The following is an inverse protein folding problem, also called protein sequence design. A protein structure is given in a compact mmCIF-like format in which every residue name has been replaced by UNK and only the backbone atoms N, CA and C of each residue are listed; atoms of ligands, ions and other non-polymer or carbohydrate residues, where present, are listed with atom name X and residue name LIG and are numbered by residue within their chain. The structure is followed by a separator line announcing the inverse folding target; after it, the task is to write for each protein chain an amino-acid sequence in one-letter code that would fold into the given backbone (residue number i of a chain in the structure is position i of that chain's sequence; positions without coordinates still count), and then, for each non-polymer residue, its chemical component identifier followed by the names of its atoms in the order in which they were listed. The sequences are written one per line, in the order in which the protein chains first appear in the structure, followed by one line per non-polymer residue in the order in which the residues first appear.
data_IF_111794406326
#
_entry.id   IF_111794406326
#
_cell.length_a   1.000
_cell.length_b   1.000
_cell.length_c   1.000
_cell.angle_alpha   90.00
_cell.angle_beta   90.00
_cell.angle_gamma   90.00
#
_symmetry.space_group_name_H-M   'P 1'
#
loop_
_entity.id
_entity.type
_entity.pdbx_description
1 polymer ?
#
# COMPACT_ATOMS: atom_id res chain seq x y z
N UNK A 1 -4.48 14.71 9.12
CA UNK A 1 -3.50 15.03 10.04
C UNK A 1 -3.37 16.08 9.46
N UNK A 2 -2.96 16.82 10.91
CA UNK A 2 -2.64 18.46 10.71
C UNK A 2 -1.18 18.64 9.82
N UNK A 3 -1.34 20.03 9.48
CA UNK A 3 -0.39 20.30 7.51
C UNK A 3 1.33 20.12 9.09
N UNK A 4 0.92 21.16 10.47
CA UNK A 4 2.66 21.25 11.10
C UNK A 4 3.01 19.61 11.56
N UNK A 5 2.12 18.24 11.09
CA UNK A 5 2.73 17.23 11.68
C UNK A 5 3.41 16.46 10.45
N UNK A 6 3.07 17.17 9.58
CA UNK A 6 3.13 16.60 8.24
C UNK A 6 4.63 17.10 7.67
N UNK A 7 4.91 18.81 7.92
CA UNK A 7 6.25 19.45 7.54
C UNK A 7 7.03 18.77 8.52
N UNK A 8 6.74 18.22 9.91
CA UNK A 8 7.38 18.09 10.66
C UNK A 8 8.16 16.55 10.54
N UNK A 9 7.15 15.58 9.80
CA UNK A 9 7.28 14.59 9.23
C UNK A 9 8.53 14.55 8.00
N UNK A 10 8.20 15.63 7.01
CA UNK A 10 8.58 15.26 6.12
C UNK A 10 10.55 15.76 6.01
N UNK A 11 10.32 17.05 7.45
CA UNK A 11 11.98 17.24 7.50
C UNK A 11 12.21 16.25 8.53
N UNK A 12 11.94 15.41 9.28
CA UNK A 12 12.33 14.40 10.24
C UNK A 12 13.26 12.92 8.76
N UNK A 13 12.17 12.48 7.71
CA UNK A 13 12.57 12.28 6.49
C UNK A 13 13.86 12.47 6.15
N UNK A 14 14.20 13.90 5.51
CA UNK A 14 14.88 14.44 4.84
C UNK A 14 16.51 14.44 5.86
N UNK A 15 15.82 14.45 7.33
CA UNK A 15 17.11 14.48 7.88
C UNK A 15 17.85 12.94 8.72
N UNK A 16 17.23 11.83 8.10
CA UNK A 16 17.53 11.08 8.22
C UNK A 16 18.18 10.12 7.07
N UNK A 17 17.64 10.61 6.08
CA UNK A 17 18.30 10.00 4.57
C UNK A 17 19.83 11.19 4.47
N UNK A 18 19.95 12.57 5.20
CA UNK A 18 21.33 13.28 5.02
C UNK A 18 22.01 12.56 6.04
N UNK A 19 21.87 12.33 6.99
CA UNK A 19 22.82 11.55 7.93
C UNK A 19 23.76 10.70 7.58
N UNK A 20 22.79 9.94 7.08
CA UNK A 20 23.85 8.76 6.25
C UNK A 20 24.93 9.24 4.53
N UNK A 21 24.61 10.18 4.68
CA UNK A 21 25.16 10.38 3.07
C UNK A 21 26.26 11.41 3.76
N UNK A 22 26.42 12.41 4.75
CA UNK A 22 26.95 13.72 5.13
C UNK A 22 28.39 12.55 5.95
N UNK A 23 28.84 11.42 6.27
CA UNK A 23 29.60 11.00 7.03
C UNK A 23 31.08 10.85 6.25
N UNK A 24 31.82 11.97 6.25
CA UNK A 24 33.08 11.70 5.50
C UNK A 24 34.26 12.27 6.07
N UNK A 25 35.72 11.14 5.26
CA UNK A 25 36.65 11.85 6.55
C UNK A 25 37.89 12.16 5.22
N UNK A 26 38.58 12.82 5.67
CA UNK A 26 39.90 13.36 4.89
C UNK A 26 41.36 12.84 5.98
N UNK A 27 41.96 12.45 4.97
CA UNK A 27 43.42 11.84 5.75
C UNK A 27 44.90 12.02 4.59
N UNK A 28 45.64 12.68 5.18
CA UNK A 28 47.15 12.97 4.58
C UNK A 28 48.13 13.42 5.42
N UNK A 29 49.26 12.85 4.68
CA UNK A 29 50.20 13.04 5.72
C UNK A 29 51.37 14.39 4.77
N UNK A 30 51.61 15.32 6.02
CA UNK A 30 51.99 16.67 5.87
C UNK A 30 53.68 16.56 6.75
N UNK A 31 54.49 16.50 6.76
CA UNK A 31 56.15 16.26 6.60
C UNK A 31 55.94 15.57 7.98
N UNK A 32 55.12 14.11 7.85
CA UNK A 32 55.81 13.74 8.93
C UNK A 32 54.78 13.66 9.84
N UNK A 33 53.65 14.20 9.75
CA UNK A 33 52.90 14.22 10.93
C UNK A 33 51.29 14.04 9.95
N UNK A 34 50.47 12.90 10.34
CA UNK A 34 49.26 12.75 9.83
C UNK A 34 48.46 13.80 10.45
N UNK A 35 47.75 14.60 9.11
CA UNK A 35 46.20 15.45 9.16
C UNK A 35 45.32 14.04 8.89
N UNK A 36 43.99 14.64 9.72
CA UNK A 36 42.66 13.38 9.44
C UNK A 36 41.57 14.63 9.81
N UNK A 37 40.79 14.74 9.07
CA UNK A 37 39.44 15.66 8.84
C UNK A 37 38.20 14.82 8.99
N UNK A 38 37.39 14.77 9.77
CA UNK A 38 35.76 13.96 9.92
C UNK A 38 34.84 14.87 10.01
N UNK A 39 33.81 14.73 9.00
CA UNK A 39 32.59 15.27 9.17
C UNK A 39 31.33 14.54 9.04
N UNK A 40 30.96 14.63 10.17
CA UNK A 40 29.51 13.62 10.60
C UNK A 40 28.43 14.99 10.89
N UNK A 41 27.18 14.12 10.72
CA UNK A 41 26.34 15.60 10.59
C UNK A 41 26.58 16.14 11.87
N UNK A 42 26.26 15.65 12.94
CA UNK A 42 26.40 16.71 14.44
C UNK A 42 28.39 17.31 14.74
N UNK A 43 28.76 16.62 14.22
CA UNK A 43 29.96 17.42 14.48
C UNK A 43 31.05 16.92 13.64
N UNK A 44 32.06 18.10 13.87
CA UNK A 44 33.37 17.93 12.77
C UNK A 44 34.50 18.37 13.77
N UNK A 45 35.23 16.74 13.22
CA UNK A 45 36.84 17.00 13.98
C UNK A 45 37.98 17.24 12.94
N UNK A 46 38.97 17.82 13.53
CA UNK A 46 40.32 18.15 13.23
C UNK A 46 41.47 17.45 13.85
N UNK A 47 41.91 16.71 13.58
CA UNK A 47 42.44 15.52 14.11
C UNK A 47 44.37 15.61 13.69
N UNK A 48 45.25 15.63 14.71
CA UNK A 48 46.68 15.92 13.82
C UNK A 48 47.14 14.74 14.82
N UNK A 49 47.54 14.07 13.92
CA UNK A 49 48.69 13.15 14.73
C UNK A 49 48.10 12.43 16.22
N UNK A 50 46.79 11.87 15.79
CA UNK A 50 45.52 10.76 16.78
C UNK A 50 45.49 12.16 17.76
N UNK A 51 45.14 13.13 18.17
CA UNK A 51 45.09 14.05 18.74
C UNK A 51 43.74 14.93 18.14
N UNK A 52 42.45 15.20 18.71
CA UNK A 52 41.68 16.13 18.35
C UNK A 52 42.14 17.69 18.99
N UNK A 53 42.59 18.40 17.99
CA UNK A 53 43.18 20.15 17.98
C UNK A 53 42.10 20.75 17.84
N UNK A 54 41.00 20.42 16.51
CA UNK A 54 39.54 21.18 16.91
C UNK A 54 38.16 20.30 16.98
N UNK A 55 37.13 21.16 17.28
CA UNK A 55 36.03 20.32 16.89
C UNK A 55 34.60 21.69 16.81
N UNK A 56 33.89 21.24 16.32
CA UNK A 56 32.37 21.88 15.58
C UNK A 56 31.44 21.00 16.15
N UNK A 57 30.79 21.11 17.48
CA UNK A 57 29.65 20.43 17.27
C UNK A 57 28.51 21.75 17.26
N UNK A 58 27.50 21.11 15.90
CA UNK A 58 26.41 21.75 15.38
C UNK A 58 25.04 21.48 16.38
N UNK A 59 24.50 22.43 17.01
CA UNK A 59 23.47 22.69 17.61
C UNK A 59 22.16 22.26 17.53
N UNK A 60 21.95 22.26 16.29
CA UNK A 60 20.86 21.97 15.37
C UNK A 60 21.20 21.80 13.65
N UNK A 61 20.16 20.86 13.01
CA UNK A 61 20.29 20.28 12.00
C UNK A 61 19.79 21.95 10.52
N UNK A 62 19.50 22.90 11.38
CA UNK A 62 19.18 24.36 10.69
C UNK A 62 20.30 24.87 10.83
N UNK A 63 21.35 24.27 11.30
CA UNK A 63 22.55 25.00 10.91
C UNK A 63 23.38 24.94 9.55
N UNK A 64 22.56 23.78 8.50
CA UNK A 64 23.42 23.37 7.29
C UNK A 64 22.50 25.06 6.35
N UNK A 65 21.77 25.49 6.99
CA UNK A 65 21.55 26.93 6.11
C UNK A 65 23.16 27.61 6.56
N UNK A 66 23.87 27.32 7.33
CA UNK A 66 25.32 27.89 7.10
C UNK A 66 26.59 26.90 6.05
N UNK A 67 26.51 27.73 4.78
CA UNK A 67 27.21 26.83 4.17
C UNK A 67 28.31 26.05 4.77
N UNK A 68 29.42 26.79 5.23
CA UNK A 68 30.40 26.46 5.43
C UNK A 68 31.00 26.47 7.52
N UNK A 69 31.55 25.54 7.41
CA UNK A 69 32.59 25.54 8.91
C UNK A 69 34.23 25.68 8.97
N UNK A 70 34.35 26.66 9.68
CA UNK A 70 35.54 26.56 9.80
C UNK A 70 35.98 25.53 11.23
N UNK A 71 37.35 24.99 11.09
CA UNK A 71 38.18 24.25 11.85
C UNK A 71 39.46 24.58 12.02
N UNK A 72 40.45 25.28 13.40
CA UNK A 72 41.76 25.64 13.13
C UNK A 72 42.53 24.66 14.39
N UNK A 73 43.58 24.23 14.34
CA UNK A 73 44.14 23.73 14.87
C UNK A 73 46.31 24.52 14.60
N UNK A 74 46.74 23.97 15.34
CA UNK A 74 48.49 24.13 15.62
C UNK A 74 48.81 22.73 15.26
N UNK A 75 49.74 22.95 14.54
CA UNK A 75 50.78 21.64 13.94
C UNK A 75 52.28 22.22 14.52
N UNK A 76 53.24 21.45 15.66
CA UNK A 76 54.18 21.94 15.97
C UNK A 76 55.30 20.77 15.21
N UNK A 77 56.08 21.08 14.26
CA UNK A 77 56.88 20.56 13.94
C UNK A 77 58.40 20.09 14.78
N UNK A 78 58.91 19.07 13.92
CA UNK A 78 60.50 18.99 14.70
C UNK A 78 61.07 19.84 15.26
N UNK A 79 61.44 21.25 14.78
CA UNK A 79 62.04 22.21 14.76
C UNK A 79 61.47 23.15 15.58
N UNK A 80 60.65 23.04 16.38
CA UNK A 80 59.83 23.77 17.22
C UNK A 80 58.64 24.65 16.80
N UNK A 81 58.79 25.00 15.07
CA UNK A 81 58.03 25.80 14.44
C UNK A 81 56.53 25.44 14.49
N UNK A 82 55.52 26.21 15.31
CA UNK A 82 54.49 26.49 14.86
C UNK A 82 53.82 26.79 13.65
N UNK A 83 52.67 25.70 12.93
CA UNK A 83 52.40 25.93 11.74
C UNK A 83 50.73 26.34 11.56
N UNK A 84 49.86 27.06 12.24
CA UNK A 84 48.54 27.09 11.38
C UNK A 84 47.66 25.96 10.40
N UNK A 85 46.89 25.28 10.98
CA UNK A 85 46.45 24.27 10.05
C UNK A 85 45.05 24.67 10.42
N UNK A 86 44.33 25.05 9.10
CA UNK A 86 43.14 25.86 8.65
C UNK A 86 42.12 24.99 7.93
N UNK A 87 40.85 24.88 8.16
CA UNK A 87 40.25 23.59 7.59
C UNK A 87 38.85 24.58 7.43
N UNK A 88 38.50 24.67 6.07
CA UNK A 88 37.09 24.79 6.04
C UNK A 88 36.09 24.14 5.02
N UNK A 89 35.04 23.78 5.48
CA UNK A 89 34.42 22.45 5.37
C UNK A 89 32.86 22.71 4.67
N UNK A 90 32.07 22.23 4.09
CA UNK A 90 31.11 22.53 3.57
C UNK A 90 30.50 22.98 2.01
N UNK A 91 29.20 22.97 1.71
CA UNK A 91 28.63 23.40 0.68
C UNK A 91 27.76 23.22 0.11
N UNK A 92 27.04 23.53 -0.87
CA UNK A 92 25.60 23.38 -1.09
C UNK A 92 24.76 22.12 -1.82
N UNK A 93 25.80 22.18 -2.46
CA UNK A 93 25.80 20.91 -3.90
C UNK A 93 26.94 20.13 -4.20
N UNK A 94 28.24 20.66 -3.44
CA UNK A 94 29.48 19.72 -3.05
C UNK A 94 30.07 19.88 -1.95
N UNK A 95 29.93 18.78 -1.01
CA UNK A 95 30.91 19.15 0.30
C UNK A 95 32.29 19.43 -0.36
N UNK A 96 33.00 20.46 0.45
CA UNK A 96 34.28 21.19 -0.08
C UNK A 96 35.21 21.14 1.18
N UNK A 97 36.07 19.83 1.17
CA UNK A 97 37.26 20.06 2.23
C UNK A 97 38.46 20.95 1.51
N UNK A 98 38.87 21.93 2.20
CA UNK A 98 39.70 23.08 1.64
C UNK A 98 40.78 22.86 3.18
N UNK A 99 41.91 22.49 3.15
CA UNK A 99 43.09 22.30 4.44
C UNK A 99 44.19 23.34 3.91
N UNK A 100 44.61 24.21 4.63
CA UNK A 100 45.27 25.18 4.45
C UNK A 100 46.58 25.15 5.70
N UNK A 101 47.99 25.09 5.21
CA UNK A 101 48.59 25.59 6.15
C UNK A 101 49.60 26.79 5.97
N UNK A 102 49.44 27.59 7.40
CA UNK A 102 49.80 29.04 6.65
C UNK A 102 49.37 29.43 5.84
N UNK A 103 48.25 29.86 5.41
CA UNK A 103 47.63 30.33 4.54
C UNK A 103 48.13 29.50 2.90
N UNK A 104 49.26 28.48 2.91
CA UNK A 104 48.70 27.52 1.53
C UNK A 104 48.22 26.69 1.61
N UNK A 105 47.85 26.62 0.67
CA UNK A 105 46.64 25.71 -0.03
C UNK A 105 47.17 24.07 0.10
N UNK A 106 47.07 23.14 0.82
CA UNK A 106 47.54 21.79 0.82
C UNK A 106 46.52 20.89 0.44
N UNK A 107 45.17 20.85 0.36
CA UNK A 107 43.93 20.09 -0.09
C UNK A 107 43.00 21.08 -0.54
N UNK A 108 42.63 20.46 -1.35
CA UNK A 108 41.48 21.41 -1.91
C UNK A 108 40.22 19.89 -3.13
N UNK A 109 39.55 18.92 -2.13
CA UNK A 109 38.92 18.26 -2.38
C UNK A 109 37.39 18.80 -2.26
N UNK A 110 36.78 18.72 -3.13
CA UNK A 110 35.79 18.33 -3.31
C UNK A 110 34.39 17.01 -3.33
N UNK A 111 33.64 16.77 -2.98
CA UNK A 111 32.50 15.56 -2.59
C UNK A 111 31.40 15.89 -3.31
N UNK A 112 30.67 15.59 -4.30
CA UNK A 112 29.30 15.51 -5.01
C UNK A 112 28.48 14.71 -3.66
N UNK A 113 27.55 15.67 -3.12
CA UNK A 113 26.32 14.94 -2.67
C UNK A 113 25.52 14.93 -3.56
N UNK A 114 25.21 13.26 -3.92
CA UNK A 114 23.91 12.78 -4.41
C UNK A 114 22.87 12.30 -3.68
N UNK A 115 22.07 12.92 -2.98
CA UNK A 115 20.63 12.29 -2.46
C UNK A 115 19.56 11.95 -3.07
N UNK A 116 19.99 10.37 -3.18
CA UNK A 116 19.15 9.76 -4.10
C UNK A 116 18.10 9.56 -2.59
N UNK A 117 17.05 9.70 -3.53
CA UNK A 117 15.76 9.28 -2.51
C UNK A 117 15.50 7.67 -1.87
N UNK A 118 15.70 6.74 -3.08
CA UNK A 118 15.66 5.37 -3.02
C UNK A 118 17.36 4.87 -2.08
N UNK A 119 18.39 5.28 -1.57
CA UNK A 119 19.55 5.15 -1.32
C UNK A 119 19.41 4.92 0.38
N UNK A 120 20.27 3.76 0.42
CA UNK A 120 20.54 3.21 1.96
C UNK A 120 18.81 3.03 2.88
N UNK A 121 17.63 2.66 2.06
CA UNK A 121 16.34 2.23 2.40
C UNK A 121 16.63 1.22 1.62
N UNK A 122 15.43 -0.04 2.73
CA UNK A 122 15.08 -1.69 1.78
C UNK A 122 14.42 -1.28 0.66
N UNK A 123 14.15 -2.72 0.17
CA UNK A 123 13.77 -2.21 -1.23
C UNK A 123 11.95 -2.93 -1.03
N UNK A 124 11.72 -2.70 -1.61
CA UNK A 124 10.21 -2.99 -1.70
C UNK A 124 9.88 -4.76 -1.97
N UNK A 125 10.22 -4.35 -3.51
CA UNK A 125 10.25 -5.60 -4.23
C UNK A 125 10.88 -6.61 -3.76
N UNK A 126 11.98 -6.67 -3.77
CA UNK A 126 13.04 -7.87 -3.00
C UNK A 126 12.24 -8.18 -1.46
N UNK A 127 11.75 -7.06 -0.69
CA UNK A 127 10.98 -7.56 0.83
C UNK A 127 9.76 -8.53 0.49
N UNK A 128 9.08 -8.22 -0.68
CA UNK A 128 8.03 -8.76 -1.00
C UNK A 128 8.25 -10.67 -1.78
N UNK A 129 9.44 -10.24 -2.35
CA UNK A 129 9.66 -11.53 -2.73
C UNK A 129 10.17 -12.71 -1.73
N UNK A 130 11.30 -12.23 -0.96
CA UNK A 130 11.50 -12.66 0.37
C UNK A 130 10.49 -13.28 1.05
N UNK A 131 9.70 -12.71 1.17
CA UNK A 131 8.31 -13.38 2.05
C UNK A 131 7.49 -14.47 1.15
N UNK A 132 7.68 -14.18 0.13
CA UNK A 132 7.12 -15.05 -1.04
C UNK A 132 7.49 -16.87 -1.51
N UNK A 133 8.50 -16.20 -0.81
CA UNK A 133 9.80 -17.28 -1.43
C UNK A 133 10.19 -18.28 -0.18
N UNK A 134 9.95 -17.53 1.34
CA UNK A 134 9.98 -18.49 2.19
C UNK A 134 9.07 -19.04 3.09
N UNK A 135 7.64 -18.19 2.44
CA UNK A 135 6.13 -18.31 3.20
C UNK A 135 5.23 -19.27 2.10
N UNK A 136 5.38 -18.83 0.69
CA UNK A 136 4.48 -19.12 -0.26
C UNK A 136 3.45 -18.02 -0.24
N UNK A 137 3.42 -17.10 0.77
CA UNK A 137 2.33 -16.01 1.03
C UNK A 137 3.13 -15.04 1.53
N UNK A 138 2.04 -13.79 1.47
CA UNK A 138 2.38 -12.48 2.22
C UNK A 138 1.80 -13.08 4.15
N UNK A 139 3.26 -12.52 5.09
CA UNK A 139 2.65 -13.28 6.26
C UNK A 139 2.75 -11.69 6.87
N UNK A 140 3.82 -10.73 6.78
CA UNK A 140 3.75 -9.50 6.93
C UNK A 140 3.27 -8.16 6.19
N UNK A 141 2.46 -7.76 6.02
CA UNK A 141 1.70 -6.24 5.50
C UNK A 141 2.32 -5.40 5.49
N UNK A 142 2.99 -5.29 6.99
CA UNK A 142 4.02 -3.96 7.28
C UNK A 142 4.91 -3.98 5.90
N UNK A 143 4.92 -2.97 5.19
CA UNK A 143 6.20 -2.62 4.38
C UNK A 143 7.11 -1.49 4.49
N UNK A 144 8.44 -1.70 3.86
CA UNK A 144 10.03 -0.99 4.65
C UNK A 144 9.61 0.70 4.69
N UNK A 145 8.81 1.05 4.14
CA UNK A 145 8.48 2.61 3.88
C UNK A 145 7.56 3.06 4.98
N UNK A 146 6.85 2.03 5.54
CA UNK A 146 6.28 2.50 6.45
C UNK A 146 6.24 3.74 8.11
N UNK A 147 7.88 3.55 7.51
CA UNK A 147 8.96 4.10 8.86
C UNK A 147 8.77 5.93 8.43
N UNK A 148 8.27 5.70 7.29
CA UNK A 148 8.61 7.09 6.63
C UNK A 148 7.06 7.90 6.93
N UNK A 149 5.62 7.09 6.91
CA UNK A 149 4.47 7.21 6.69
C UNK A 149 3.80 7.59 8.08
N UNK A 150 4.25 6.74 8.81
CA UNK A 150 3.71 6.89 10.29
C UNK A 150 4.74 7.41 11.44
N UNK A 151 3.91 7.84 12.44
CA UNK A 151 4.70 8.36 13.65
C UNK A 151 4.88 7.18 14.12
N UNK A 152 5.64 6.69 15.79
CA UNK A 152 5.70 5.71 15.93
C UNK A 152 4.26 5.44 17.08
N UNK A 153 3.38 6.40 17.37
CA UNK A 153 2.24 6.64 18.23
C UNK A 153 1.26 6.73 17.08
N UNK A 154 0.86 7.01 16.07
CA UNK A 154 0.11 6.75 14.77
C UNK A 154 -0.62 5.00 14.87
N UNK A 155 -2.21 5.38 14.69
CA UNK A 155 -2.64 4.15 13.88
C UNK A 155 -2.31 3.92 12.78
N UNK A 156 -1.99 2.93 12.65
CA UNK A 156 -1.51 2.24 10.94
C UNK A 156 -2.84 1.86 10.17
N UNK A 157 -3.16 2.50 9.06
CA UNK A 157 -4.17 2.05 8.46
C UNK A 157 -3.69 0.47 7.66
N UNK A 158 -4.40 -0.48 7.49
CA UNK A 158 -4.62 -1.78 7.03
C UNK A 158 -4.13 -1.32 5.58
N UNK A 159 -3.33 -2.01 4.69
CA UNK A 159 -2.85 -2.22 3.55
C UNK A 159 -3.78 -2.31 2.35
N UNK A 160 -3.71 -1.68 1.61
CA UNK A 160 -4.26 -0.64 0.09
C UNK A 160 -5.78 0.36 0.72
N UNK A 161 -5.56 0.90 2.04
CA UNK A 161 -6.51 1.14 2.74
C UNK A 161 -7.03 2.54 2.09
N UNK A 162 -5.70 3.53 2.29
CA UNK A 162 -5.45 4.50 2.27
C UNK A 162 -5.68 5.02 0.61
N UNK A 163 -5.62 4.16 -0.16
CA UNK A 163 -5.85 4.98 -1.49
C UNK A 163 -7.55 4.84 -1.92
N UNK A 164 -7.92 4.62 -1.16
CA UNK A 164 -10.00 4.79 -1.25
C UNK A 164 -10.04 6.16 -0.66
N UNK A 165 -9.10 7.03 0.35
CA UNK A 165 -9.39 8.25 0.64
C UNK A 165 -8.75 9.33 -0.18
N UNK A 166 -8.44 9.21 -0.72
CA UNK A 166 -7.32 10.20 -2.18
C UNK A 166 -8.64 10.92 -2.50
N UNK A 167 -8.47 12.10 -2.09
CA UNK A 167 -8.97 13.47 -2.96
C UNK A 167 -9.08 13.16 -4.53
N UNK A 168 -10.15 13.46 -5.11
CA UNK A 168 -10.10 13.46 -6.76
C UNK A 168 -9.78 14.32 -7.46
N UNK A 169 -9.21 15.62 -6.37
CA UNK A 169 -9.05 16.83 -6.87
C UNK A 169 -7.65 16.57 -7.56
N UNK A 170 -7.18 16.72 -8.45
CA UNK A 170 -5.79 16.60 -9.13
C UNK A 170 -4.97 17.46 -9.07
N UNK A 171 -3.86 17.75 -8.60
CA UNK A 171 -2.83 18.98 -8.32
C UNK A 171 -2.93 19.54 -10.10
N UNK A 172 -3.44 20.59 -10.20
CA UNK A 172 -3.32 21.15 -11.29
C UNK A 172 -1.48 21.03 -12.02
N UNK A 173 -1.83 20.59 -13.24
CA UNK A 173 -0.51 20.15 -14.07
C UNK A 173 0.23 19.16 -13.85
N UNK A 174 -0.09 18.22 -12.85
CA UNK A 174 0.94 17.73 -12.17
C UNK A 174 1.44 16.41 -13.14
N UNK A 175 -0.18 15.67 -13.66
CA UNK A 175 -0.05 14.50 -14.47
C UNK A 175 0.98 15.47 -15.92
N UNK A 176 0.88 16.30 -16.23
CA UNK A 176 1.52 16.86 -17.35
C UNK A 176 3.07 16.67 -16.94
N UNK A 177 3.18 17.50 -15.84
CA UNK A 177 5.13 17.60 -15.33
C UNK A 177 5.54 16.35 -15.40
N UNK A 178 5.02 15.44 -14.30
CA UNK A 178 5.65 13.74 -14.39
C UNK A 178 5.77 13.45 -15.44
N UNK A 179 4.48 13.27 -16.51
CA UNK A 179 5.04 12.77 -17.73
C UNK A 179 5.84 13.09 -18.49
N UNK A 180 5.92 14.42 -18.41
CA UNK A 180 7.22 14.96 -19.19
C UNK A 180 8.47 14.79 -18.68
N UNK A 181 9.05 14.59 -17.75
CA UNK A 181 9.66 13.94 -16.73
C UNK A 181 10.08 12.77 -17.05
N UNK A 182 9.20 11.40 -17.09
CA UNK A 182 9.49 9.96 -17.94
C UNK A 182 9.76 9.77 -19.05
N UNK A 183 9.02 10.93 -20.26
CA UNK A 183 9.60 10.76 -20.87
C UNK A 183 10.94 11.23 -21.19
N UNK A 184 12.20 12.26 -20.74
CA UNK A 184 13.06 12.68 -20.52
C UNK A 184 13.89 11.70 -20.17
N UNK A 185 13.75 10.83 -19.10
CA UNK A 185 13.67 9.80 -18.70
C UNK A 185 14.33 8.52 -19.66
N UNK A 186 12.98 7.81 -19.81
CA UNK A 186 13.13 7.35 -21.12
C UNK A 186 14.12 8.00 -22.71
N UNK A 187 14.08 9.13 -22.73
CA UNK A 187 15.21 9.78 -23.92
C UNK A 187 16.78 9.69 -23.07
N UNK A 188 16.86 9.51 -21.89
CA UNK A 188 18.37 9.22 -21.07
C UNK A 188 17.99 9.02 -19.85
N UNK A 189 18.15 7.66 -19.78
CA UNK A 189 18.09 7.20 -18.35
C UNK A 189 19.63 7.19 -17.77
N UNK A 190 19.74 8.60 -17.11
CA UNK A 190 21.02 8.65 -16.03
C UNK A 190 20.03 9.09 -14.36
N UNK A 191 21.01 8.83 -13.42
CA UNK A 191 20.48 9.01 -12.01
C UNK A 191 19.73 10.26 -12.23
N UNK A 192 20.29 11.15 -13.06
CA UNK A 192 19.48 12.38 -12.78
C UNK A 192 18.28 12.73 -13.00
N UNK A 193 17.71 12.30 -14.67
CA UNK A 193 16.44 11.87 -14.94
C UNK A 193 15.71 10.43 -13.85
N UNK A 194 16.02 9.61 -13.49
CA UNK A 194 15.64 8.94 -13.02
C UNK A 194 15.08 9.46 -11.48
N UNK A 195 16.37 10.46 -10.90
CA UNK A 195 16.04 11.44 -9.82
C UNK A 195 14.65 12.17 -9.41
N UNK A 196 14.41 13.06 -10.82
CA UNK A 196 13.48 14.32 -11.06
C UNK A 196 11.94 13.31 -11.23
N UNK A 197 12.29 12.17 -11.80
CA UNK A 197 10.90 11.25 -11.63
C UNK A 197 10.31 10.76 -10.27
N UNK A 198 11.37 10.53 -10.14
CA UNK A 198 11.23 9.49 -8.72
C UNK A 198 10.43 10.56 -7.90
N UNK A 199 11.40 11.62 -7.73
CA UNK A 199 10.83 12.73 -6.55
C UNK A 199 9.28 13.03 -7.31
N UNK A 200 9.57 12.70 -8.12
CA UNK A 200 7.67 13.65 -8.50
C UNK A 200 6.41 12.74 -8.20
N UNK A 201 6.93 11.19 -8.31
CA UNK A 201 6.27 10.20 -8.45
C UNK A 201 5.39 10.22 -6.78
N UNK A 202 7.00 10.46 -5.60
CA UNK A 202 6.41 10.54 -4.10
C UNK A 202 6.06 10.90 -3.51
N UNK A 203 5.88 12.44 -4.36
CA UNK A 203 5.16 14.11 -4.44
C UNK A 203 3.49 13.60 -4.09
N UNK A 204 2.98 12.70 -4.41
CA UNK A 204 1.44 12.71 -4.37
C UNK A 204 0.94 11.39 -4.69
N UNK A 205 -0.12 10.77 -4.17
CA UNK A 205 -0.20 9.52 -4.42
C UNK A 205 -1.18 9.35 -5.76
N UNK A 206 -0.27 7.75 -6.50
CA UNK A 206 -0.96 7.65 -7.46
C UNK A 206 -2.55 7.28 -7.91
N UNK A 207 -3.27 6.67 -6.53
CA UNK A 207 -4.79 7.09 -6.67
C UNK A 207 -5.59 8.62 -6.70
N UNK A 208 -4.94 9.57 -6.61
CA UNK A 208 -5.70 11.05 -6.99
C UNK A 208 -5.49 11.32 -8.10
N UNK A 209 -4.34 10.72 -9.00
CA UNK A 209 -4.18 11.21 -10.14
C UNK A 209 -3.96 9.94 -11.07
N UNK A 210 -4.20 8.55 -11.01
CA UNK A 210 -3.60 7.62 -11.79
C UNK A 210 -4.53 7.70 -13.12
N UNK A 211 -6.23 7.92 -12.99
CA UNK A 211 -6.56 7.72 -13.97
C UNK A 211 -6.50 8.63 -15.37
N UNK A 212 -6.38 10.12 -14.59
CA UNK A 212 -6.28 11.24 -15.52
C UNK A 212 -4.44 11.05 -16.29
N UNK A 213 -3.71 9.96 -15.24
CA UNK A 213 -2.20 9.55 -16.28
C UNK A 213 -2.21 8.75 -16.67
N UNK A 214 -2.82 7.76 -17.03
CA UNK A 214 -3.18 6.86 -17.74
C UNK A 214 -3.45 6.93 -18.70
N UNK A 215 -4.76 7.67 -19.07
CA UNK A 215 -5.32 8.65 -20.38
C UNK A 215 -3.99 9.55 -21.07
N UNK A 216 -3.13 10.28 -20.58
CA UNK A 216 -2.49 10.68 -21.27
C UNK A 216 -1.03 9.80 -21.84
N UNK A 217 -0.59 9.24 -20.94
CA UNK A 217 0.26 8.27 -20.89
C UNK A 217 0.08 7.39 -22.35
N UNK A 218 -1.09 6.97 -22.27
CA UNK A 218 -1.75 6.30 -23.37
C UNK A 218 -1.63 7.31 -24.95
N UNK A 219 -1.86 8.27 -24.76
CA UNK A 219 -1.76 9.46 -26.12
C UNK A 219 -0.70 9.60 -26.25
N UNK A 220 0.79 9.67 -25.54
CA UNK A 220 2.05 9.77 -25.92
C UNK A 220 2.50 8.97 -26.57
N UNK A 221 1.90 7.74 -26.71
CA UNK A 221 2.47 6.44 -27.72
C UNK A 221 4.25 6.63 -27.57
N UNK A 222 4.58 6.62 -26.24
CA UNK A 222 5.86 5.88 -25.89
C UNK A 222 6.43 4.79 -25.92
N UNK A 223 8.18 4.48 -26.44
CA UNK A 223 8.04 3.38 -26.92
C UNK A 223 8.08 2.25 -25.87
N UNK A 224 7.24 1.10 -26.32
CA UNK A 224 6.77 0.11 -25.03
C UNK A 224 8.04 -0.44 -24.21
N UNK A 225 9.22 -0.82 -25.63
CA UNK A 225 10.72 -1.48 -24.97
C UNK A 225 11.08 -0.52 -23.78
N UNK A 226 11.15 0.87 -23.97
CA UNK A 226 12.48 1.52 -23.08
C UNK A 226 11.17 2.10 -21.56
N UNK A 227 9.59 2.04 -21.98
CA UNK A 227 8.73 1.77 -20.69
C UNK A 227 9.09 0.73 -19.76
N UNK A 228 9.18 -0.79 -21.13
CA UNK A 228 8.94 -1.88 -19.61
C UNK A 228 10.53 -1.44 -19.14
N UNK A 229 11.15 -0.87 -19.78
CA UNK A 229 13.11 -0.94 -18.92
C UNK A 229 13.14 -0.30 -18.21
N UNK A 230 12.46 1.19 -18.22
CA UNK A 230 12.59 1.75 -16.70
C UNK A 230 11.25 1.60 -15.90
N UNK A 231 10.38 0.77 -15.99
CA UNK A 231 9.60 0.21 -15.19
C UNK A 231 10.35 -0.89 -14.08
N UNK A 232 10.89 -1.54 -14.49
CA UNK A 232 11.46 -2.65 -13.89
C UNK A 232 12.97 -2.24 -13.41
N UNK A 233 13.77 -0.84 -13.97
CA UNK A 233 14.24 -0.69 -13.26
C UNK A 233 14.30 0.33 -11.85
N UNK A 234 12.65 0.62 -12.00
CA UNK A 234 11.74 1.91 -10.75
C UNK A 234 11.41 0.34 -9.90
N UNK A 235 10.89 -0.85 -10.01
CA UNK A 235 10.46 -1.78 -9.27
C UNK A 235 12.14 -2.10 -8.58
N UNK A 236 12.78 -2.47 -9.35
CA UNK A 236 14.25 -2.84 -8.57
C UNK A 236 14.54 -2.19 -7.65
N UNK A 237 14.34 -0.46 -8.06
CA UNK A 237 14.99 0.13 -6.55
C UNK A 237 14.14 1.02 -5.84
N UNK A 238 13.01 0.83 -5.91
CA UNK A 238 11.62 0.95 -5.03
C UNK A 238 11.77 1.43 -3.65
N UNK A 239 11.98 1.82 -3.42
CA UNK A 239 12.08 2.09 -1.67
C UNK A 239 10.78 2.83 -1.25
N UNK A 240 9.96 3.17 -1.88
CA UNK A 240 8.27 4.19 -1.54
C UNK A 240 7.07 3.38 -2.10
N UNK A 241 6.26 2.80 -1.86
CA UNK A 241 5.28 2.09 -2.19
C UNK A 241 4.45 2.68 -3.57
N UNK A 242 4.43 4.36 -3.71
CA UNK A 242 3.60 4.92 -4.80
C UNK A 242 4.76 4.92 -5.95
N UNK A 243 6.25 4.34 -6.03
CA UNK A 243 7.01 3.85 -7.06
C UNK A 243 6.57 2.57 -7.40
N UNK A 244 6.21 1.60 -6.82
CA UNK A 244 6.30 0.60 -6.75
C UNK A 244 4.30 0.55 -8.08
N UNK A 245 3.26 0.88 -7.14
CA UNK A 245 2.63 1.34 -7.68
C UNK A 245 2.77 2.16 -9.40
N UNK A 246 3.09 3.21 -9.20
CA UNK A 246 3.10 3.88 -10.40
C UNK A 246 4.33 3.01 -11.71
N UNK A 247 5.27 2.42 -11.35
CA UNK A 247 5.76 1.11 -12.15
C UNK A 247 5.06 -0.01 -12.26
N UNK A 248 3.87 -0.33 -12.15
CA UNK A 248 3.11 -1.31 -12.03
C UNK A 248 2.40 -0.60 -13.02
N UNK A 249 1.63 0.63 -13.17
CA UNK A 249 0.65 0.88 -13.69
C UNK A 249 1.23 1.47 -15.18
N UNK A 250 2.44 2.22 -15.46
CA UNK A 250 3.14 2.08 -16.65
C UNK A 250 3.32 0.76 -17.27
N UNK A 251 3.59 -0.09 -16.91
CA UNK A 251 3.63 -1.16 -17.18
C UNK A 251 2.36 -2.12 -17.87
N UNK A 252 1.80 -2.06 -16.96
CA UNK A 252 0.17 -2.28 -17.26
C UNK A 252 0.12 -1.70 -18.47
N UNK A 253 0.03 -0.60 -18.60
CA UNK A 253 0.45 0.22 -19.72
C UNK A 253 0.90 -0.33 -21.81
N UNK A 254 1.45 -1.85 -21.03
CA UNK A 254 2.48 -1.74 -22.47
C UNK A 254 1.61 -3.84 -22.08
N UNK A 255 2.75 -4.36 -23.59
CA UNK A 255 2.60 -5.84 -23.48
C UNK A 255 3.46 -6.38 -22.32
N UNK A 256 2.76 -6.91 -20.66
CA UNK A 256 3.66 -7.17 -19.76
C UNK A 256 3.63 -8.49 -19.41
N UNK A 257 2.98 -9.54 -20.35
CA UNK A 257 2.74 -11.06 -20.66
C UNK A 257 4.33 -11.30 -19.56
N UNK A 258 5.76 -10.83 -20.07
CA UNK A 258 7.41 -11.61 -19.63
C UNK A 258 7.24 -11.36 -18.41
N UNK A 259 6.14 -10.70 -17.22
CA UNK A 259 6.39 -10.08 -15.88
C UNK A 259 5.16 -10.82 -15.58
N UNK A 260 4.60 -11.57 -15.78
CA UNK A 260 3.11 -11.83 -15.24
C UNK A 260 3.77 -12.62 -13.68
N UNK A 261 4.72 -13.32 -13.62
CA UNK A 261 5.02 -14.27 -12.46
C UNK A 261 5.61 -12.86 -10.96
N UNK A 262 6.27 -12.00 -11.60
CA UNK A 262 6.48 -10.58 -10.80
C UNK A 262 5.20 -9.79 -10.52
N UNK A 263 4.57 -9.66 -11.67
CA UNK A 263 3.27 -9.05 -11.23
C UNK A 263 2.37 -9.75 -10.30
N UNK A 264 2.05 -11.37 -10.20
CA UNK A 264 1.55 -12.19 -9.01
C UNK A 264 2.10 -11.83 -7.78
N UNK A 265 3.53 -12.07 -8.27
CA UNK A 265 4.27 -12.23 -7.07
C UNK A 265 3.90 -10.76 -5.98
N UNK A 266 3.86 -9.33 -6.42
CA UNK A 266 4.01 -7.87 -5.90
C UNK A 266 2.42 -8.02 -5.72
N UNK A 267 1.51 -8.90 -6.30
CA UNK A 267 -0.33 -8.58 -6.22
C UNK A 267 -0.88 -9.43 -4.84
N UNK A 268 0.28 -10.88 -4.45
CA UNK A 268 0.05 -11.09 -3.03
C UNK A 268 -0.11 -10.46 -2.01
N UNK A 269 0.24 -9.08 -2.41
CA UNK A 269 0.32 -7.93 -1.16
C UNK A 269 -0.69 -6.92 -1.47
N UNK A 270 -1.64 -6.66 -0.46
CA UNK A 270 -3.02 -6.10 -0.57
C UNK A 270 -2.65 -4.45 -0.99
N UNK A 271 -1.64 -4.18 -0.40
CA UNK A 271 -0.82 -2.51 -0.90
C UNK A 271 -1.19 -2.31 -2.61
N UNK A 272 -0.88 -3.27 -3.37
CA UNK A 272 -0.53 -3.62 -4.85
C UNK A 272 -1.25 -4.50 -5.27
N UNK A 273 -2.33 -5.04 -4.83
CA UNK A 273 -3.26 -6.00 -5.56
C UNK A 273 -4.09 -5.25 -6.71
N UNK A 274 -4.81 -4.16 -6.53
CA UNK A 274 -5.24 -3.54 -7.42
C UNK A 274 -4.73 -2.79 -8.34
N UNK A 275 -3.69 -2.28 -8.47
CA UNK A 275 -2.74 -2.03 -9.41
C UNK A 275 -1.89 -3.56 -10.89
N UNK A 276 -2.06 -4.44 -9.57
CA UNK A 276 -1.28 -5.53 -10.66
C UNK A 276 -2.48 -6.07 -11.01
N UNK A 277 -3.70 -5.70 -10.87
CA UNK A 277 -4.77 -6.58 -11.24
C UNK A 277 -4.89 -5.83 -12.97
N UNK A 278 -4.78 -4.45 -12.86
CA UNK A 278 -5.07 -3.46 -13.46
C UNK A 278 -3.74 -3.89 -14.88
N UNK A 279 -2.51 -4.15 -14.63
CA UNK A 279 -1.40 -4.14 -15.06
C UNK A 279 -1.92 -5.73 -16.17
N UNK A 280 -2.47 -6.85 -14.96
CA UNK A 280 -2.43 -8.01 -15.62
C UNK A 280 -3.76 -7.85 -17.11
N UNK A 281 -5.22 -7.04 -16.51
CA UNK A 281 -6.27 -6.67 -17.61
C UNK A 281 -5.74 -6.10 -18.74
N UNK A 282 -4.51 -5.31 -18.79
CA UNK A 282 -4.08 -4.48 -20.03
C UNK A 282 -2.72 -4.82 -20.62
N UNK A 283 -2.56 -5.99 -19.66
CA UNK A 283 -1.02 -6.10 -20.29
C UNK A 283 -0.56 -7.77 -20.39
N UNK A 284 -1.49 -8.91 -20.12
CA UNK A 284 -1.09 -10.13 -19.86
C UNK A 284 -2.66 -10.47 -20.62
N UNK A 285 -1.87 -12.22 -20.80
CA UNK A 285 -2.89 -13.00 -21.66
C UNK A 285 -3.68 -13.79 -20.74
N UNK A 286 -5.13 -13.83 -20.64
CA UNK A 286 -5.69 -15.09 -19.25
C UNK A 286 -5.91 -14.34 -17.88
N UNK A 287 -6.06 -12.83 -17.94
CA UNK A 287 -6.05 -11.96 -16.52
C UNK A 287 -6.87 -12.37 -15.73
N UNK A 288 -8.39 -13.10 -16.20
CA UNK A 288 -9.07 -13.29 -14.91
C UNK A 288 -8.40 -15.13 -14.11
N UNK A 289 -7.68 -15.83 -15.19
CA UNK A 289 -7.77 -16.76 -14.27
C UNK A 289 -6.59 -16.80 -12.83
N UNK A 290 -5.48 -15.51 -13.47
CA UNK A 290 -5.01 -14.71 -12.41
C UNK A 290 -4.77 -14.20 -10.98
N UNK A 291 -6.50 -13.38 -11.86
CA UNK A 291 -6.82 -12.44 -10.98
C UNK A 291 -7.59 -13.48 -10.29
N UNK A 292 -8.60 -14.60 -10.14
CA UNK A 292 -8.97 -15.66 -9.15
C UNK A 292 -7.87 -16.10 -8.27
N UNK A 293 -6.96 -16.54 -8.74
CA UNK A 293 -5.63 -17.13 -7.83
C UNK A 293 -5.22 -16.27 -7.11
N UNK A 294 -5.38 -14.76 -7.55
CA UNK A 294 -4.95 -13.60 -6.15
C UNK A 294 -5.99 -13.11 -5.26
N UNK A 295 -7.53 -13.56 -5.71
CA UNK A 295 -8.68 -13.14 -4.93
C UNK A 295 -8.92 -13.97 -4.18
N UNK A 296 -7.84 -15.60 -3.95
CA UNK A 296 -7.75 -16.78 -3.26
C UNK A 296 -6.76 -16.64 -1.89
N UNK A 297 -5.64 -16.01 -2.43
CA UNK A 297 -4.46 -15.55 -1.52
C UNK A 297 -4.33 -14.19 -1.10
N UNK A 298 -5.32 -13.30 -1.15
CA UNK A 298 -5.76 -11.88 -0.70
C UNK A 298 -6.68 -12.08 0.47
N UNK A 299 -6.61 -10.95 1.58
CA UNK A 299 -7.80 -11.45 2.87
C UNK A 299 -8.05 -9.48 3.22
N UNK A 300 -7.82 -8.63 2.48
CA UNK A 300 -8.46 -7.06 2.77
C UNK A 300 -8.81 -6.69 1.53
N UNK A 301 -7.93 -5.39 1.61
CA UNK A 301 -8.58 -4.53 0.13
C UNK A 301 -8.09 -4.94 -1.27
N UNK A 302 -7.58 -5.54 -1.07
CA UNK A 302 -6.69 -6.33 -2.38
C UNK A 302 -7.86 -7.44 -2.26
N UNK A 303 -8.14 -8.38 -1.60
CA UNK A 303 -9.56 -9.30 -2.01
C UNK A 303 -10.86 -9.05 -2.63
N UNK A 304 -11.05 -7.94 -1.72
CA UNK A 304 -12.48 -6.67 -2.57
C UNK A 304 -11.94 -5.88 -4.16
N UNK A 305 -11.14 -5.98 -4.07
CA UNK A 305 -10.47 -5.09 -5.16
C UNK A 305 -10.44 -6.74 -6.60
N UNK A 306 -9.86 -7.58 -6.29
CA UNK A 306 -10.11 -8.91 -7.02
C UNK A 306 -11.39 -9.27 -7.39
N UNK A 307 -12.09 -9.50 -6.09
CA UNK A 307 -13.45 -10.47 -6.79
C UNK A 307 -14.28 -9.10 -7.23
N UNK A 308 -14.28 -8.24 -6.98
CA UNK A 308 -15.03 -6.79 -7.84
C UNK A 308 -14.40 -6.96 -9.50
N UNK A 309 -12.91 -7.14 -9.72
CA UNK A 309 -12.70 -7.42 -10.97
C UNK A 309 -12.56 -8.84 -11.57
N UNK A 310 -13.19 -9.87 -10.81
CA UNK A 310 -12.88 -11.04 -11.21
C UNK A 310 -14.37 -11.60 -11.88
N UNK A 311 -14.53 -12.05 -13.13
CA UNK A 311 -15.20 -12.29 -14.54
C UNK A 311 -15.77 -14.21 -13.45
N UNK A 312 -16.76 -14.17 -13.02
CA UNK A 312 -17.72 -15.54 -12.89
C UNK A 312 -18.05 -16.06 -13.98
N UNK A 313 -16.99 -16.48 -14.46
CA UNK A 313 -17.40 -16.76 -16.36
C UNK A 313 -17.22 -19.12 -15.95
N UNK A 314 -17.01 -19.71 -14.93
CA UNK A 314 -17.47 -20.69 -14.69
C UNK A 314 -18.10 -21.19 -13.89
N UNK A 315 -18.28 -22.35 -13.18
CA UNK A 315 -19.24 -22.89 -12.18
C UNK A 315 -18.28 -22.92 -11.11
N UNK A 316 -17.41 -23.70 -11.26
CA UNK A 316 -16.31 -23.22 -10.50
C UNK A 316 -15.91 -21.93 -9.60
N UNK A 317 -15.59 -21.10 -10.69
CA UNK A 317 -15.45 -19.93 -9.96
C UNK A 317 -16.89 -18.89 -9.25
N UNK A 318 -18.44 -19.27 -9.57
CA UNK A 318 -19.60 -18.75 -9.04
C UNK A 318 -19.64 -19.59 -7.68
N UNK A 319 -19.25 -21.00 -7.87
CA UNK A 319 -18.96 -21.94 -6.45
C UNK A 319 -18.16 -21.38 -5.30
N UNK A 320 -17.15 -21.12 -5.94
CA UNK A 320 -15.96 -20.72 -4.68
C UNK A 320 -16.50 -18.53 -4.11
N UNK A 321 -17.12 -18.31 -5.66
CA UNK A 321 -17.93 -17.13 -4.96
C UNK A 321 -19.05 -17.29 -4.05
N UNK A 322 -20.02 -18.00 -3.99
CA UNK A 322 -20.71 -18.11 -3.48
C UNK A 322 -20.15 -18.92 -1.80
N UNK A 323 -18.85 -19.97 -1.94
CA UNK A 323 -18.54 -20.55 -0.51
C UNK A 323 -17.02 -19.75 0.18
N UNK A 324 -16.54 -19.33 -0.34
CA UNK A 324 -15.08 -18.84 0.27
C UNK A 324 -15.07 -17.35 -0.28
N UNK A 325 -15.43 -16.66 -1.32
CA UNK A 325 -15.47 -14.98 -1.63
C UNK A 325 -15.69 -14.12 -0.78
N UNK A 326 -16.80 -14.07 -0.06
CA UNK A 326 -17.06 -13.63 0.89
C UNK A 326 -16.21 -13.07 2.24
N UNK A 327 -15.20 -14.22 2.43
CA UNK A 327 -14.71 -14.61 3.91
C UNK A 327 -13.71 -13.23 3.47
N UNK A 328 -13.76 -12.57 4.72
CA UNK A 328 -12.08 -10.94 4.65
C UNK A 328 -12.38 -10.71 5.97
N UNK A 329 -11.02 -10.46 6.28
CA UNK A 329 -10.49 -9.39 7.50
C UNK A 329 -11.22 -8.15 7.59
N UNK A 330 -11.30 -7.35 6.26
CA UNK A 330 -11.14 -6.58 7.17
C UNK A 330 -13.13 -5.77 6.95
N UNK A 331 -13.68 -6.67 6.52
CA UNK A 331 -15.11 -7.22 6.53
C UNK A 331 -16.17 -7.79 5.23
N UNK A 332 -16.56 -8.94 5.80
CA UNK A 332 -17.74 -9.50 4.43
C UNK A 332 -18.48 -8.27 3.64
N UNK A 333 -18.94 -7.48 4.27
CA UNK A 333 -20.05 -6.55 4.18
C UNK A 333 -19.92 -5.89 2.69
N UNK A 334 -18.17 -5.69 2.42
CA UNK A 334 -17.95 -5.09 1.21
C UNK A 334 -17.72 -6.17 0.26
N UNK A 335 -17.76 -7.77 -0.06
CA UNK A 335 -17.60 -8.05 -0.83
C UNK A 335 -19.06 -8.87 -1.07
N UNK A 336 -20.17 -8.88 -0.21
CA UNK A 336 -21.30 -9.68 0.14
C UNK A 336 -22.19 -9.90 -1.16
N UNK A 337 -22.59 -8.54 -1.76
CA UNK A 337 -23.37 -8.07 -2.80
C UNK A 337 -22.64 -8.74 -3.92
N UNK A 338 -21.56 -8.53 -4.32
CA UNK A 338 -20.76 -8.76 -5.39
C UNK A 338 -20.23 -10.04 -5.30
N UNK A 339 -20.41 -11.14 -4.55
CA UNK A 339 -20.24 -12.42 -4.36
C UNK A 339 -21.79 -13.08 -4.83
N UNK A 340 -22.80 -12.46 -4.08
CA UNK A 340 -24.28 -12.68 -3.99
C UNK A 340 -24.68 -12.72 -5.85
N UNK A 341 -24.38 -11.60 -6.51
CA UNK A 341 -24.37 -11.34 -8.06
C UNK A 341 -23.83 -11.95 -8.78
N UNK A 342 -22.66 -12.50 -8.59
CA UNK A 342 -21.47 -12.73 -9.73
C UNK A 342 -21.44 -14.57 -9.11
N UNK A 343 -21.70 -14.80 -7.98
CA UNK A 343 -21.66 -16.10 -8.02
C UNK A 343 -23.09 -16.88 -8.21
N UNK A 344 -24.44 -16.17 -8.81
CA UNK A 344 -25.18 -15.72 -8.72
C UNK A 344 -26.50 -16.76 -7.62
N UNK A 345 -26.11 -16.60 -6.70
CA UNK A 345 -26.83 -16.96 -5.60
C UNK A 345 -28.34 -17.98 -5.37
N UNK A 346 -29.24 -16.71 -6.05
CA UNK A 346 -30.99 -17.03 -6.11
C UNK A 346 -30.66 -18.42 -6.93
N UNK A 347 -30.29 -18.41 -8.27
CA UNK A 347 -29.45 -19.55 -8.95
C UNK A 347 -29.63 -20.62 -8.11
N UNK A 348 -28.17 -20.89 -7.20
CA UNK A 348 -28.00 -21.71 -6.50
C UNK A 348 -28.09 -22.29 -5.56
N UNK A 349 -29.27 -21.72 -4.78
CA UNK A 349 -30.16 -21.50 -3.70
C UNK A 349 -31.67 -22.22 -4.11
N UNK A 350 -32.11 -22.10 -5.55
CA UNK A 350 -33.11 -22.57 -6.70
C UNK A 350 -33.20 -24.06 -6.34
N UNK A 351 -32.15 -24.59 -6.81
CA UNK A 351 -32.03 -26.33 -6.32
C UNK A 351 -32.71 -26.83 -5.61
N UNK A 352 -33.22 -27.98 -5.44
CA UNK A 352 -33.49 -28.86 -4.46
C UNK A 352 -32.71 -29.22 -3.63
N UNK A 353 -31.69 -29.51 -3.73
CA UNK A 353 -30.28 -29.58 -2.90
C UNK A 353 -29.40 -29.19 -2.75
N UNK A 354 -28.85 -28.67 -1.85
CA UNK A 354 -27.64 -28.10 -2.29
C UNK A 354 -26.19 -29.07 -1.34
N UNK A 355 -25.14 -28.32 -1.44
CA UNK A 355 -24.23 -28.84 -0.43
C UNK A 355 -24.35 -28.40 0.92
N UNK A 356 -23.60 -28.52 2.11
CA UNK A 356 -23.50 -27.99 3.27
C UNK A 356 -22.52 -26.90 3.35
N UNK A 357 -21.55 -27.07 2.52
CA UNK A 357 -20.60 -25.70 1.57
C UNK A 357 -20.99 -24.57 1.49
N UNK A 358 -22.16 -25.03 0.09
CA UNK A 358 -23.18 -23.81 -0.46
C UNK A 358 -23.36 -23.38 1.05
N UNK A 359 -24.53 -23.93 1.58
CA UNK A 359 -25.42 -23.82 2.91
C UNK A 359 -24.59 -22.63 3.69
N UNK A 360 -23.46 -23.01 3.61
CA UNK A 360 -22.45 -22.28 4.88
C UNK A 360 -21.83 -20.85 4.49
N UNK A 361 -21.92 -20.91 3.54
CA UNK A 361 -21.35 -19.66 2.18
C UNK A 361 -22.71 -18.48 2.26
N UNK A 362 -23.74 -19.24 2.06
CA UNK A 362 -24.57 -18.82 2.01
C UNK A 362 -25.41 -18.10 2.71
N UNK A 363 -25.13 -18.65 3.72
CA UNK A 363 -25.28 -18.24 5.22
C UNK A 363 -24.11 -17.12 5.85
N UNK A 364 -23.20 -17.10 5.26
CA UNK A 364 -22.04 -15.69 5.55
C UNK A 364 -22.96 -14.67 4.60
N UNK A 365 -23.14 -14.65 3.74
CA UNK A 365 -23.44 -13.90 2.67
C UNK A 365 -24.61 -13.27 2.59
N UNK A 366 -25.54 -13.77 3.13
CA UNK A 366 -26.95 -13.50 3.95
C UNK A 366 -26.87 -12.59 4.75
N UNK A 367 -26.12 -12.92 5.76
CA UNK A 367 -25.89 -12.51 7.27
C UNK A 367 -24.79 -11.27 7.17
N UNK A 368 -23.97 -11.22 6.13
CA UNK A 368 -23.27 -10.03 5.58
C UNK A 368 -24.03 -8.80 4.77
N UNK A 369 -25.34 -9.06 3.92
CA UNK A 369 -26.25 -8.22 3.38
C UNK A 369 -27.29 -7.70 4.55
N UNK A 370 -27.20 -8.61 5.37
CA UNK A 370 -28.71 -7.92 6.24
C UNK A 370 -27.47 -7.19 7.38
N UNK A 371 -26.53 -6.57 7.07
CA UNK A 371 -26.01 -6.33 8.20
C UNK A 371 -26.18 -4.37 7.70
N UNK A 372 -26.45 -3.74 9.20
CA UNK A 372 -26.63 -2.40 8.41
C UNK A 372 -25.12 -1.30 7.80
N UNK A 373 -24.08 -1.55 8.56
CA UNK A 373 -22.89 -1.27 7.89
C UNK A 373 -22.74 -1.59 6.18
N UNK A 374 -23.50 -2.30 5.63
CA UNK A 374 -23.62 -2.96 4.40
C UNK A 374 -22.79 -2.01 3.53
N UNK A 375 -22.43 -1.73 2.37
CA UNK A 375 -21.96 -0.60 1.17
C UNK A 375 -23.70 -0.44 0.65
N UNK A 376 -24.11 -1.95 0.39
CA UNK A 376 -25.05 -2.40 -0.39
C UNK A 376 -25.51 -3.43 0.19
N UNK A 377 -26.91 -3.46 0.52
CA UNK A 377 -27.59 -4.48 1.82
C UNK A 377 -28.38 -5.39 0.75
N UNK A 378 -29.11 -6.25 1.47
CA UNK A 378 -29.89 -7.08 1.18
C UNK A 378 -30.91 -6.21 0.33
N UNK A 379 -31.55 -5.23 0.65
CA UNK A 379 -32.68 -4.72 0.08
C UNK A 379 -32.09 -3.82 -1.59
N UNK A 380 -30.66 -4.09 -1.45
CA UNK A 380 -30.52 -3.44 -2.88
C UNK A 380 -30.22 -4.74 -3.81
N UNK A 381 -30.41 -5.72 -3.03
CA UNK A 381 -29.85 -7.11 -4.16
C UNK A 381 -31.71 -7.63 -4.50
N UNK A 382 -32.13 -7.85 -6.16
CA UNK A 382 -33.00 -7.97 -6.96
C UNK A 382 -33.54 -9.06 -6.51
N UNK A 383 -32.98 -10.09 -5.66
CA UNK A 383 -33.82 -11.51 -5.37
C UNK A 383 -33.88 -12.28 -4.06
N UNK A 384 -33.70 -10.46 -2.96
CA UNK A 384 -33.81 -11.23 -1.98
C UNK A 384 -34.76 -11.55 -1.43
N UNK A 385 -36.12 -11.55 -1.58
CA UNK A 385 -37.02 -12.71 -0.92
C UNK A 385 -37.01 -13.87 -1.60
N UNK A 386 -36.67 -14.24 -2.41
CA UNK A 386 -36.63 -15.80 -3.11
C UNK A 386 -35.02 -16.05 -2.10
N UNK A 387 -34.01 -15.63 -2.30
CA UNK A 387 -33.06 -16.18 -1.34
C UNK A 387 -33.24 -16.61 0.32
N UNK A 388 -33.83 -14.92 0.70
CA UNK A 388 -34.22 -15.83 2.07
C UNK A 388 -35.23 -16.66 2.06
N UNK A 389 -35.95 -17.52 1.58
CA UNK A 389 -37.08 -18.25 1.32
C UNK A 389 -36.01 -19.12 1.17
N UNK A 390 -35.51 -19.58 0.10
CA UNK A 390 -34.98 -20.75 -0.05
C UNK A 390 -33.66 -21.11 0.91
N UNK A 391 -33.34 -19.90 1.61
CA UNK A 391 -32.17 -20.50 2.33
C UNK A 391 -32.78 -21.08 3.93
N UNK A 392 -33.87 -20.20 4.40
CA UNK A 392 -34.56 -21.02 5.19
C UNK A 392 -35.39 -22.05 5.13
N UNK A 393 -35.52 -22.44 4.09
CA UNK A 393 -36.14 -23.73 3.54
C UNK A 393 -34.98 -25.17 3.67
N UNK A 394 -33.92 -24.45 3.07
CA UNK A 394 -32.25 -25.19 2.95
C UNK A 394 -32.29 -26.09 4.33
N UNK A 395 -32.17 -24.53 5.77
CA UNK A 395 -32.07 -24.75 6.86
C UNK A 395 -32.58 -26.12 7.88
N UNK A 396 -34.00 -26.72 7.47
CA UNK A 396 -34.42 -27.89 7.55
C UNK A 396 -34.00 -28.99 8.11
N UNK A 397 -33.07 -29.14 6.96
CA UNK A 397 -32.14 -29.81 6.67
C UNK A 397 -30.51 -29.80 7.50
N UNK A 398 -29.91 -28.45 7.00
CA UNK A 398 -28.72 -27.98 7.61
C UNK A 398 -28.51 -27.26 9.01
N UNK A 399 -29.43 -26.80 9.83
CA UNK A 399 -29.34 -26.07 10.83
C UNK A 399 -29.11 -26.78 11.67
N UNK A 400 -27.64 -27.36 12.57
CA UNK A 400 -27.61 -28.41 13.36
C UNK A 400 -26.87 -28.34 14.32
N UNK A 401 -25.69 -26.70 14.13
CA UNK A 401 -25.14 -26.29 14.95
C UNK A 401 -25.17 -24.49 15.17
N UNK A 402 -25.44 -24.06 16.40
CA UNK A 402 -25.30 -22.70 16.88
C UNK A 402 -24.74 -21.89 15.58
N UNK A 403 -23.64 -22.29 14.75
CA UNK A 403 -22.95 -21.24 13.36
C UNK A 403 -24.14 -21.62 12.33
N UNK A 404 -24.61 -22.13 12.40
CA UNK A 404 -25.92 -22.54 11.25
C UNK A 404 -27.15 -21.92 11.64
N UNK A 405 -27.15 -21.16 13.05
CA UNK A 405 -28.37 -20.82 13.13
C UNK A 405 -28.40 -19.09 12.98
N UNK A 406 -26.90 -18.87 12.92
CA UNK A 406 -26.75 -17.34 13.54
C UNK A 406 -27.46 -16.37 11.85
N UNK A 407 -27.45 -17.32 10.59
CA UNK A 407 -27.93 -16.39 9.80
C UNK A 407 -29.25 -16.37 9.83
N UNK A 408 -30.40 -17.56 9.97
CA UNK A 408 -31.65 -17.08 10.43
C UNK A 408 -31.56 -16.13 11.62
N UNK A 409 -31.04 -16.01 12.70
CA UNK A 409 -31.16 -15.09 13.61
C UNK A 409 -31.17 -13.93 12.99
N UNK A 410 -30.41 -13.56 12.12
CA UNK A 410 -30.32 -12.31 11.04
C UNK A 410 -31.29 -12.19 10.52
N UNK A 411 -31.85 -13.29 9.75
CA UNK A 411 -33.22 -13.07 9.11
C UNK A 411 -34.38 -12.81 9.97
N UNK A 412 -34.32 -13.12 11.24
CA UNK A 412 -35.61 -12.73 11.32
C UNK A 412 -35.29 -11.33 12.81
N UNK A 413 -34.49 -10.63 12.98
CA UNK A 413 -34.28 -9.91 13.42
C UNK A 413 -34.36 -8.59 12.33
N UNK A 414 -33.78 -8.87 10.52
CA UNK A 414 -34.54 -8.08 9.85
C UNK A 414 -35.89 -7.91 9.14
N UNK A 415 -36.94 -9.05 9.48
CA UNK A 415 -38.23 -9.66 9.13
C UNK A 415 -38.72 -9.11 10.26
N UNK A 416 -38.38 -8.80 11.57
CA UNK A 416 -39.29 -7.97 12.65
C UNK A 416 -38.88 -6.81 13.06
N UNK A 417 -38.32 -5.84 11.66
CA UNK A 417 -37.81 -4.73 12.03
C UNK A 417 -38.95 -3.90 11.86
N UNK A 418 -38.65 -2.32 12.33
CA UNK A 418 -40.22 -1.35 12.57
C UNK A 418 -41.13 -1.33 11.33
N UNK A 419 -42.37 -2.00 12.44
CA UNK A 419 -43.42 -1.68 10.97
C UNK A 419 -43.55 -0.40 9.74
N UNK A 420 -42.91 0.33 9.71
CA UNK A 420 -42.59 1.59 8.95
C UNK A 420 -41.75 1.31 7.99
N UNK A 421 -40.40 0.54 8.25
CA UNK A 421 -39.45 0.23 7.44
C UNK A 421 -40.03 -0.79 6.52
N UNK A 422 -41.15 -1.27 7.10
CA UNK A 422 -41.85 -3.28 6.23
C UNK A 422 -42.72 -2.30 5.42
N UNK A 423 -43.56 -1.13 5.66
CA UNK A 423 -43.98 -0.35 5.00
C UNK A 423 -43.44 0.46 3.77
N UNK A 424 -42.26 0.80 3.88
CA UNK A 424 -41.25 1.52 2.68
C UNK A 424 -40.86 0.16 1.56
N UNK A 425 -40.64 -0.94 2.80
CA UNK A 425 -39.99 -2.12 1.63
C UNK A 425 -41.76 -2.92 1.03
N UNK A 426 -42.47 -2.85 0.83
CA UNK A 426 -43.70 -3.19 0.54
C UNK A 426 -43.76 -2.08 -0.49
N UNK A 427 -43.80 -1.24 -0.44
CA UNK A 427 -43.83 -0.04 -1.67
C UNK A 427 -42.69 -0.29 -2.84
N UNK A 428 -41.63 -1.00 -2.84
CA UNK A 428 -40.61 -1.37 -3.75
C UNK A 428 -40.48 -2.83 -3.96
N UNK A 429 -39.62 -3.75 -3.38
CA UNK A 429 -39.17 -4.85 -3.81
C UNK A 429 -40.43 -6.07 -3.66
N UNK A 430 -40.53 -5.80 -2.30
CA UNK A 430 -41.13 -6.73 -1.26
C UNK A 430 -42.36 -6.70 -1.62
N UNK A 431 -42.71 -8.35 -1.11
CA UNK A 431 -44.25 -8.79 -1.50
C UNK A 431 -44.88 -9.38 0.12
N UNK A 432 -46.13 -8.85 0.01
CA UNK A 432 -46.39 -9.22 1.78
C UNK A 432 -46.50 -10.83 2.33
N UNK A 433 -47.23 -11.40 1.20
CA UNK A 433 -47.06 -12.30 1.07
C UNK A 433 -45.45 -13.42 1.26
N UNK A 434 -44.82 -13.19 0.74
CA UNK A 434 -43.35 -13.25 0.57
C UNK A 434 -42.81 -13.20 2.38
N UNK A 435 -42.93 -11.98 2.58
CA UNK A 435 -42.29 -11.52 3.23
C UNK A 435 -43.31 -12.36 4.96
N UNK A 436 -44.17 -12.46 4.71
CA UNK A 436 -45.03 -13.60 5.92
C UNK A 436 -44.55 -15.11 5.53
N UNK A 437 -44.26 -15.43 4.55
CA UNK A 437 -43.73 -17.13 4.15
C UNK A 437 -42.34 -17.70 4.94
N UNK A 438 -41.70 -16.50 4.55
CA UNK A 438 -40.31 -16.14 5.16
C UNK A 438 -40.07 -16.02 6.82
N UNK A 439 -41.45 -15.11 7.42
CA UNK A 439 -41.76 -14.85 8.88
C UNK A 439 -42.06 -16.21 9.72
N UNK A 440 -42.89 -16.56 9.20
CA UNK A 440 -43.61 -18.01 9.40
C UNK A 440 -42.68 -19.31 9.58
N UNK A 441 -41.62 -19.48 8.04
CA UNK A 441 -40.74 -20.62 8.51
C UNK A 441 -39.55 -20.31 9.48
N UNK A 442 -39.27 -18.69 9.26
CA UNK A 442 -37.98 -18.91 10.47
C UNK A 442 -38.61 -19.21 11.58
N UNK A 443 -39.77 -18.36 12.35
CA UNK A 443 -40.21 -18.68 13.40
C UNK A 443 -40.14 -19.99 14.29
N UNK A 444 -40.03 -20.98 13.30
CA UNK A 444 -40.03 -22.48 13.20
C UNK A 444 -39.03 -22.69 14.13
N UNK A 445 -37.31 -21.74 13.24
CA UNK A 445 -36.32 -22.32 14.09
C UNK A 445 -36.40 -21.80 15.67
N UNK A 446 -36.56 -20.02 15.63
CA UNK A 446 -36.39 -19.21 16.36
C UNK A 446 -36.95 -20.15 17.82
N UNK A 447 -38.46 -20.41 17.62
CA UNK A 447 -39.37 -21.28 18.69
C UNK A 447 -38.56 -22.63 19.21
N UNK A 448 -37.70 -23.14 18.58
CA UNK A 448 -37.14 -24.13 18.79
C UNK A 448 -36.54 -24.29 20.14
N UNK A 449 -36.72 -24.78 20.93
CA UNK A 449 -35.99 -25.32 22.65
C UNK A 449 -34.93 -24.93 22.52
N UNK A 450 -34.48 -25.85 21.50
CA UNK A 450 -32.95 -26.12 21.20
C UNK A 450 -31.68 -25.30 21.23
N UNK A 451 -32.38 -23.85 20.24
CA UNK A 451 -31.23 -22.24 20.55
C UNK A 451 -31.82 -21.66 21.57
N UNK A 452 -32.60 -21.91 22.60
CA UNK A 452 -33.33 -21.50 24.30
C UNK A 452 -32.19 -20.01 24.72
N UNK A 453 -30.95 -20.86 24.84
CA UNK A 453 -29.81 -19.93 25.23
C UNK A 453 -28.89 -19.12 24.40
N UNK A 454 -29.27 -19.34 23.10
CA UNK A 454 -29.11 -18.28 22.21
C UNK A 454 -29.25 -17.19 21.99
N UNK A 455 -30.49 -17.24 21.82
CA UNK A 455 -31.91 -16.04 21.69
C UNK A 455 -31.68 -15.36 23.01
N UNK A 456 -31.67 -16.09 23.78
CA UNK A 456 -31.22 -15.24 25.75
C UNK A 456 -30.08 -14.27 25.53
N UNK A 457 -29.04 -14.18 25.13
CA UNK A 457 -27.49 -13.99 24.90
C UNK A 457 -27.27 -12.51 24.08
N UNK A 458 -28.19 -12.74 22.94
CA UNK A 458 -27.84 -11.33 22.03
C UNK A 458 -28.97 -10.41 22.46
N UNK A 459 -30.14 -10.44 22.97
CA UNK A 459 -31.09 -9.57 23.17
C UNK A 459 -31.01 -9.43 24.90
N UNK A 460 -29.77 -9.22 25.06
CA UNK A 460 -29.17 -8.80 26.84
C UNK A 460 -28.27 -7.56 26.60
N UNK A 461 -27.55 -7.28 25.46
CA UNK A 461 -26.82 -6.23 24.88
C UNK A 461 -27.23 -5.26 23.93
#
# INVERSE_FOLDING_TARGET
MGFKDEIKREMRNVMKDVEKEVRKSWEFDYKGHRIEIRNEMKEELLIIDGMIVARNKRKSILSHIIPYSKLSGTLEMKDGKKHKVSVKLGGYVQLNCIVKIDNKKILDDSLKLEFLPWDHKEKIVPFIQQQVQEHNKIIDERLPDEEYLYDENQPRLAAGLADNFADGIPTPFYVKKLLKLFEEQLSNPTIKTRKATYEKIIFDTIASYGDEFIVQFRQAQLDENLVQEEAIWLLNHAAHREVVKFAITILGCTNCEKYKELLYTLGLHEEFTSYVIFAMKNGTIRANDQIWQLAQSVRGWGKINAVEQLDATTPEIKHWLLTKGCENNIGNEYLAYTCAVKGELDVALYEETISKELYDGAGLIIQALLNEDAPRGIDDYPYASVVLSRFVHHAQKYCQTLKDFYPLLAINEFINADPKVWEERFTNQWKQHEYKSIQETVQLFINDPKWSLATTKKFSN
#
